data_IF_654147467569
#
_entry.id   IF_654147467569
#
_cell.length_a   1.000
_cell.length_b   1.000
_cell.length_c   1.000
_cell.angle_alpha   90.00
_cell.angle_beta   90.00
_cell.angle_gamma   90.00
#
_symmetry.space_group_name_H-M   'P 1'
#
loop_
_entity.id
_entity.type
_entity.pdbx_description
1 polymer ?
#
# COMPACT_ATOMS: atom_id res chain seq x y z
N UNK A 1 -0.34 9.01 -8.98
CA UNK A 1 0.91 9.12 -9.36
C UNK A 1 0.97 10.42 -8.75
N UNK A 2 1.08 11.40 -8.86
CA UNK A 2 1.31 12.61 -7.60
C UNK A 2 1.68 12.48 -6.42
N UNK A 3 0.77 11.84 -5.65
CA UNK A 3 0.76 11.92 -4.61
C UNK A 3 2.07 10.72 -3.82
N UNK A 4 2.25 9.55 -4.70
CA UNK A 4 3.28 8.87 -4.66
C UNK A 4 4.50 9.18 -4.75
N UNK A 5 5.10 10.32 -5.73
CA UNK A 5 6.03 10.84 -6.27
C UNK A 5 6.44 11.83 -5.11
N UNK A 6 5.87 12.60 -4.34
CA UNK A 6 5.93 13.51 -3.80
C UNK A 6 6.51 12.91 -2.12
N UNK A 7 6.03 11.50 -1.77
CA UNK A 7 6.33 10.72 -0.38
C UNK A 7 7.73 10.23 -1.01
N UNK A 8 8.13 10.30 -2.04
CA UNK A 8 9.70 9.90 -1.98
C UNK A 8 10.76 11.07 -1.37
N UNK A 9 10.14 11.89 -1.64
CA UNK A 9 11.11 13.14 -1.08
C UNK A 9 10.98 13.46 0.05
N UNK A 10 9.94 12.79 0.73
CA UNK A 10 9.92 12.53 2.18
C UNK A 10 11.05 11.36 2.92
N UNK A 11 10.56 10.22 2.18
CA UNK A 11 11.69 9.00 2.27
C UNK A 11 13.21 9.30 2.27
N UNK A 12 13.23 9.71 0.89
CA UNK A 12 14.82 10.96 1.05
C UNK A 12 15.37 11.85 2.18
N UNK A 13 14.13 12.61 2.86
CA UNK A 13 14.66 13.42 3.93
C UNK A 13 14.79 12.49 5.25
N UNK A 14 13.88 11.28 5.50
CA UNK A 14 14.33 10.66 6.48
C UNK A 14 15.23 9.84 6.51
N UNK A 15 16.08 9.19 5.51
CA UNK A 15 16.56 8.47 5.46
C UNK A 15 18.29 9.61 5.53
N UNK A 16 18.58 10.95 4.79
CA UNK A 16 19.80 11.88 4.76
C UNK A 16 19.45 12.06 6.86
N UNK A 17 18.76 12.55 7.21
CA UNK A 17 18.09 12.90 8.26
C UNK A 17 19.56 12.32 9.13
N UNK A 18 19.67 11.52 9.87
CA UNK A 18 20.71 10.77 10.45
C UNK A 18 21.72 10.68 10.24
N UNK A 19 22.07 10.66 8.90
CA UNK A 19 23.76 11.06 8.63
C UNK A 19 24.12 12.48 8.41
N UNK A 20 23.52 13.32 8.42
CA UNK A 20 23.37 14.64 8.64
C UNK A 20 24.08 15.34 10.47
N UNK A 21 22.83 14.34 11.07
CA UNK A 21 22.48 14.65 12.32
C UNK A 21 24.10 14.21 12.63
N UNK A 22 24.48 12.58 12.83
CA UNK A 22 25.83 12.30 13.02
C UNK A 22 26.84 12.58 12.52
N UNK A 23 26.97 13.54 11.21
CA UNK A 23 27.98 14.24 10.92
C UNK A 23 28.25 15.86 11.38
N UNK A 24 27.06 16.45 11.72
CA UNK A 24 27.30 17.96 12.12
C UNK A 24 26.79 17.85 13.94
N UNK A 25 26.17 16.76 14.46
CA UNK A 25 25.53 17.56 15.95
C UNK A 25 26.09 15.90 16.46
N UNK A 26 26.73 14.71 16.55
CA UNK A 26 27.24 13.74 16.62
C UNK A 26 28.94 13.80 17.61
N UNK A 27 29.50 14.85 16.63
CA UNK A 27 30.97 14.76 17.01
C UNK A 27 31.59 15.06 18.52
N UNK A 28 32.35 14.55 18.93
CA UNK A 28 33.11 14.66 20.26
C UNK A 28 32.96 16.21 20.76
N UNK A 29 33.41 16.90 19.82
CA UNK A 29 33.67 18.37 20.24
C UNK A 29 32.18 19.28 20.32
N UNK A 30 31.46 18.84 20.54
CA UNK A 30 30.14 19.54 20.44
C UNK A 30 29.58 18.98 22.12
N UNK A 31 29.75 18.35 22.31
CA UNK A 31 28.96 17.42 23.81
C UNK A 31 28.16 18.56 24.69
N UNK A 32 28.80 19.88 24.56
CA UNK A 32 28.85 20.77 25.69
C UNK A 32 28.14 21.67 25.34
N UNK A 33 28.28 22.32 24.00
CA UNK A 33 27.91 23.27 23.19
C UNK A 33 26.28 23.35 22.34
N UNK A 34 25.45 24.45 23.23
CA UNK A 34 24.44 24.96 22.49
C UNK A 34 24.40 25.33 20.99
N UNK A 35 25.49 25.66 20.18
CA UNK A 35 26.04 26.04 18.73
C UNK A 35 25.05 24.88 17.94
N UNK A 36 25.57 23.97 18.41
CA UNK A 36 24.75 22.24 17.30
C UNK A 36 23.26 22.80 17.53
N UNK A 37 22.69 22.88 18.30
CA UNK A 37 21.01 23.16 18.09
C UNK A 37 20.63 24.65 17.68
N UNK A 38 21.70 25.39 16.94
CA UNK A 38 21.11 26.65 16.41
C UNK A 38 20.85 26.16 15.19
N UNK A 39 21.67 25.19 14.73
CA UNK A 39 20.81 24.96 13.52
C UNK A 39 19.95 24.06 13.13
N UNK A 40 19.74 23.51 13.64
CA UNK A 40 18.40 22.75 14.03
C UNK A 40 17.13 23.42 14.22
N UNK A 41 17.49 24.88 14.76
CA UNK A 41 16.36 25.81 14.87
C UNK A 41 16.30 26.38 13.53
N UNK A 42 18.06 26.65 12.83
CA UNK A 42 17.54 27.52 11.52
C UNK A 42 17.06 26.82 10.25
N UNK A 43 17.01 25.40 10.63
CA UNK A 43 16.37 24.29 9.97
C UNK A 43 15.04 24.56 9.61
N UNK A 44 14.53 24.64 11.38
CA UNK A 44 13.16 24.29 11.14
C UNK A 44 12.52 25.76 10.84
N UNK A 45 13.18 26.79 11.21
CA UNK A 45 12.61 28.69 10.70
C UNK A 45 12.45 28.21 9.19
N UNK A 46 13.55 27.88 8.61
CA UNK A 46 13.54 27.78 7.09
C UNK A 46 12.65 27.16 6.56
N UNK A 47 12.00 25.53 7.16
CA UNK A 47 10.98 24.90 6.72
C UNK A 47 9.67 25.80 7.22
N UNK A 48 9.46 26.69 8.24
CA UNK A 48 8.09 27.54 8.28
C UNK A 48 8.56 28.84 7.24
N UNK A 49 8.93 29.45 7.07
CA UNK A 49 9.51 30.18 5.85
C UNK A 49 9.11 29.64 4.41
N UNK A 50 9.45 28.48 4.47
CA UNK A 50 8.83 27.74 2.97
C UNK A 50 7.40 27.45 2.99
N UNK A 51 6.86 26.96 4.28
CA UNK A 51 5.58 26.90 4.15
C UNK A 51 4.46 28.55 4.43
N UNK A 52 5.20 29.27 4.36
CA UNK A 52 4.49 30.99 4.83
C UNK A 52 4.86 31.20 3.31
N UNK A 53 6.07 31.34 2.22
CA UNK A 53 5.98 31.41 1.22
C UNK A 53 4.92 30.55 0.12
N UNK A 54 4.25 29.46 0.42
CA UNK A 54 2.95 28.60 -0.29
C UNK A 54 2.05 29.18 0.00
N UNK A 55 1.65 29.67 1.59
CA UNK A 55 0.19 30.41 2.15
C UNK A 55 0.45 31.65 1.00
N UNK A 56 1.87 32.47 0.97
CA UNK A 56 1.56 33.74 0.00
C UNK A 56 1.47 33.31 -1.41
N UNK A 57 1.92 32.21 -1.78
CA UNK A 57 1.55 31.79 -3.39
C UNK A 57 0.19 31.39 -3.17
N UNK A 58 -0.69 32.09 -3.45
CA UNK A 58 -2.20 31.52 -3.98
C UNK A 58 -2.00 30.43 -4.59
N UNK A 59 -2.58 29.43 -4.07
CA UNK A 59 -2.12 28.25 -4.89
C UNK A 59 -3.73 27.94 -5.74
N UNK A 60 -3.97 27.60 -6.78
CA UNK A 60 -5.31 27.21 -7.72
C UNK A 60 -5.81 26.74 -6.48
N UNK A 61 -7.08 26.14 -6.23
CA UNK A 61 -7.70 25.30 -5.58
C UNK A 61 -8.11 24.21 -6.70
N UNK A 62 -8.03 22.93 -6.69
CA UNK A 62 -7.65 22.42 -7.29
C UNK A 62 -9.84 22.27 -7.52
N UNK A 63 -10.16 22.36 -8.44
CA UNK A 63 -11.54 22.09 -9.00
C UNK A 63 -12.08 20.62 -8.69
N UNK A 64 -12.14 20.28 -7.43
CA UNK A 64 -12.34 19.28 -7.01
C UNK A 64 -14.22 18.97 -7.83
N UNK A 65 -14.10 18.19 -8.85
CA UNK A 65 -15.10 17.92 -9.87
C UNK A 65 -16.44 17.60 -8.88
N UNK A 66 -17.29 19.02 -8.77
CA UNK A 66 -18.81 18.72 -8.20
C UNK A 66 -19.86 18.03 -9.54
N UNK A 67 -18.88 18.33 -10.72
CA UNK A 67 -19.70 18.61 -11.91
C UNK A 67 -19.13 17.01 -13.07
N UNK A 68 -18.36 16.19 -12.29
CA UNK A 68 -18.61 14.78 -13.31
C UNK A 68 -19.10 13.55 -13.59
N UNK A 69 -19.67 13.16 -14.40
CA UNK A 69 -20.44 12.05 -14.47
C UNK A 69 -20.27 10.64 -13.63
N UNK A 70 -19.02 11.07 -13.25
CA UNK A 70 -18.53 9.43 -12.92
C UNK A 70 -18.36 10.21 -10.83
N UNK A 71 -18.73 11.17 -10.46
CA UNK A 71 -19.33 11.52 -9.18
C UNK A 71 -20.49 10.96 -9.23
N UNK A 72 -20.99 9.51 -9.08
CA UNK A 72 -22.27 9.56 -8.28
C UNK A 72 -22.23 10.25 -6.51
N UNK A 73 -23.49 10.97 -6.58
CA UNK A 73 -23.84 11.60 -5.49
C UNK A 73 -24.32 10.79 -4.30
N UNK A 74 -22.79 10.10 -3.75
CA UNK A 74 -23.25 9.10 -2.74
C UNK A 74 -24.12 10.90 -1.47
N UNK A 75 -25.24 10.85 -1.93
CA UNK A 75 -25.95 10.67 -0.66
C UNK A 75 -26.50 10.15 1.06
N UNK A 76 -24.90 9.49 1.33
CA UNK A 76 -24.64 8.73 2.62
C UNK A 76 -24.07 9.72 3.67
N UNK A 77 -24.19 9.30 4.62
CA UNK A 77 -23.83 10.06 5.52
C UNK A 77 -22.13 9.81 5.67
N UNK A 78 -21.47 10.81 5.96
CA UNK A 78 -19.49 10.20 6.37
C UNK A 78 -19.70 9.10 6.94
N UNK A 79 -20.56 8.76 8.11
CA UNK A 79 -20.43 8.13 8.85
C UNK A 79 -20.16 6.17 7.65
N UNK A 80 -21.08 6.50 6.90
CA UNK A 80 -21.62 5.13 6.28
C UNK A 80 -20.65 4.44 5.31
N UNK A 81 -19.09 5.34 5.24
CA UNK A 81 -18.00 5.02 4.41
C UNK A 81 -17.21 4.06 4.89
N UNK A 82 -17.67 2.58 4.55
CA UNK A 82 -17.01 1.64 5.08
C UNK A 82 -15.90 1.42 4.74
N UNK A 83 -14.98 1.90 3.31
CA UNK A 83 -14.01 1.76 3.32
C UNK A 83 -12.95 2.60 3.48
N UNK A 84 -13.54 4.21 4.44
CA UNK A 84 -12.87 4.98 4.97
C UNK A 84 -12.61 4.39 6.33
N UNK A 85 -13.00 4.17 6.88
CA UNK A 85 -13.04 2.91 8.75
C UNK A 85 -12.17 2.42 8.41
N UNK A 86 -12.29 1.37 7.45
CA UNK A 86 -11.31 -0.32 7.47
C UNK A 86 -9.95 0.50 7.00
N UNK A 87 -9.79 1.73 5.92
CA UNK A 87 -8.58 2.27 5.63
C UNK A 87 -7.98 2.98 6.85
N UNK A 88 -8.61 3.41 7.70
CA UNK A 88 -8.07 4.34 9.15
C UNK A 88 -7.91 3.34 9.93
N UNK A 89 -8.42 2.43 10.22
CA UNK A 89 -8.03 1.28 11.20
C UNK A 89 -6.97 0.67 10.37
N UNK A 90 -6.93 0.69 9.22
CA UNK A 90 -6.11 -0.43 8.70
C UNK A 90 -4.47 0.65 8.73
N UNK A 91 -4.55 1.91 8.74
CA UNK A 91 -3.33 2.88 8.57
C UNK A 91 -3.08 2.68 10.10
N UNK A 92 -3.96 2.98 11.27
CA UNK A 92 -3.38 3.15 12.56
C UNK A 92 -2.88 1.94 13.22
N UNK A 93 -3.52 0.69 12.95
CA UNK A 93 -2.54 -0.74 13.26
C UNK A 93 -1.16 -0.95 12.73
N UNK A 94 -1.07 -0.26 11.38
CA UNK A 94 -0.40 -0.16 10.85
C UNK A 94 0.98 0.51 11.17
N UNK A 95 0.68 1.53 11.25
CA UNK A 95 1.42 3.52 11.80
C UNK A 95 2.25 2.80 13.66
N UNK A 96 1.39 2.25 13.90
CA UNK A 96 1.24 1.22 15.64
C UNK A 96 2.40 0.53 15.10
N UNK A 97 2.45 -0.43 14.46
CA UNK A 97 3.38 -1.11 14.13
C UNK A 97 4.64 -0.46 13.96
N UNK A 98 4.71 0.30 12.84
CA UNK A 98 6.07 1.03 12.22
C UNK A 98 6.67 1.67 13.38
N UNK A 99 6.21 2.07 14.04
CA UNK A 99 6.77 3.16 15.33
C UNK A 99 7.59 2.27 16.50
N UNK A 100 6.81 1.09 16.66
CA UNK A 100 7.22 0.07 17.37
C UNK A 100 8.08 0.07 16.94
N UNK A 101 8.44 -1.14 15.55
CA UNK A 101 9.56 -1.57 14.98
C UNK A 101 10.66 -0.71 15.02
N UNK A 102 10.37 0.61 15.10
CA UNK A 102 11.60 1.77 14.49
C UNK A 102 12.23 1.71 16.30
N UNK A 103 11.42 1.61 17.00
CA UNK A 103 11.66 2.31 18.33
C UNK A 103 12.45 1.34 19.25
N UNK A 104 12.15 -0.18 18.97
CA UNK A 104 13.14 -1.50 19.50
C UNK A 104 13.75 -2.15 18.74
N UNK A 105 14.23 -1.48 17.67
CA UNK A 105 15.03 -2.03 16.35
C UNK A 105 16.28 -1.91 17.53
N UNK A 106 17.14 -1.16 17.86
CA UNK A 106 18.15 -1.30 18.42
C UNK A 106 18.14 -2.05 19.64
N UNK A 107 17.09 -1.88 20.62
CA UNK A 107 16.86 -3.30 21.67
C UNK A 107 17.02 -4.47 21.34
N UNK A 108 16.34 -4.95 19.97
CA UNK A 108 16.20 -5.93 19.00
C UNK A 108 17.68 -6.71 19.07
N UNK A 109 18.58 -5.90 18.35
CA UNK A 109 19.92 -5.75 18.14
C UNK A 109 21.21 -6.41 19.36
N UNK A 110 20.37 -5.21 20.26
CA UNK A 110 21.31 -5.52 21.95
C UNK A 110 21.07 -6.41 22.66
N UNK A 111 19.50 -7.16 22.73
CA UNK A 111 18.83 -8.14 23.33
C UNK A 111 19.36 -9.43 22.63
N UNK A 112 18.79 -10.04 21.48
CA UNK A 112 18.33 -10.82 20.44
C UNK A 112 20.42 -11.07 20.35
N UNK A 113 20.65 -10.12 19.49
CA UNK A 113 22.06 -10.26 18.68
C UNK A 113 23.27 -10.05 19.42
N UNK A 114 22.88 -9.53 20.77
CA UNK A 114 24.40 -9.09 21.58
C UNK A 114 24.91 -8.31 21.11
N UNK A 115 24.51 -7.24 19.84
CA UNK A 115 25.32 -6.44 19.09
C UNK A 115 25.52 -5.27 20.69
N UNK A 116 26.50 -4.13 19.98
CA UNK A 116 26.53 -3.24 21.28
C UNK A 116 25.83 -2.07 20.43
N UNK A 117 25.23 -1.24 21.36
CA UNK A 117 24.03 0.04 20.77
C UNK A 117 24.45 0.45 19.60
N UNK A 118 25.68 0.54 19.40
CA UNK A 118 26.40 1.24 18.28
C UNK A 118 26.57 0.91 16.82
N UNK A 119 26.88 -0.78 17.18
CA UNK A 119 26.50 -1.80 16.03
C UNK A 119 24.85 -1.69 15.70
N UNK A 120 24.28 -1.37 16.43
CA UNK A 120 22.53 -1.92 16.48
C UNK A 120 22.22 -0.71 15.47
N UNK A 121 22.44 0.59 15.84
CA UNK A 121 22.24 1.88 15.52
C UNK A 121 22.52 2.41 14.01
N UNK A 122 23.76 1.62 14.10
CA UNK A 122 24.81 1.38 12.21
C UNK A 122 23.41 0.69 11.52
N UNK A 123 23.24 -0.54 11.65
CA UNK A 123 22.15 -0.94 11.31
C UNK A 123 20.66 -0.60 10.97
N UNK A 124 20.50 0.01 11.80
CA UNK A 124 19.47 0.88 11.99
C UNK A 124 19.29 1.84 10.45
N UNK A 125 20.41 2.80 10.56
CA UNK A 125 20.82 3.73 9.55
C UNK A 125 20.76 2.77 7.88
N UNK A 126 21.59 1.60 8.11
CA UNK A 126 20.94 0.70 7.00
C UNK A 126 19.65 0.66 6.63
N UNK A 127 18.58 0.22 7.06
CA UNK A 127 17.51 -0.45 7.06
C UNK A 127 16.83 1.07 6.66
N UNK A 128 17.00 2.36 6.93
CA UNK A 128 15.77 3.54 6.80
C UNK A 128 16.38 4.20 5.14
N UNK A 129 17.90 3.75 4.98
CA UNK A 129 18.40 3.66 3.06
C UNK A 129 17.26 2.73 2.77
N UNK A 130 17.22 1.28 3.04
CA UNK A 130 16.25 0.57 2.70
C UNK A 130 14.98 0.59 2.48
N UNK A 131 14.56 1.31 3.55
CA UNK A 131 13.14 1.95 3.49
C UNK A 131 13.22 3.20 2.25
N UNK A 132 13.97 3.57 2.15
CA UNK A 132 14.33 5.08 0.77
C UNK A 132 14.04 3.96 -0.54
N UNK A 133 15.17 3.14 -1.02
CA UNK A 133 15.49 2.30 -1.83
C UNK A 133 13.80 1.55 -2.32
N UNK A 134 13.39 0.87 -1.26
CA UNK A 134 12.16 -0.01 -1.32
C UNK A 134 11.18 1.14 -1.58
N UNK A 135 11.20 2.15 -1.13
CA UNK A 135 9.93 3.56 -1.34
C UNK A 135 9.75 3.20 -3.28
N UNK A 136 11.28 3.77 -3.43
CA UNK A 136 11.87 4.13 -4.74
C UNK A 136 10.78 2.76 -6.05
N UNK A 137 11.44 1.77 -5.61
CA UNK A 137 11.11 0.56 -6.27
C UNK A 137 9.97 0.21 -6.14
N UNK A 138 9.28 0.34 -4.95
CA UNK A 138 7.95 0.08 -4.65
C UNK A 138 6.87 1.14 -6.01
N UNK A 139 7.52 2.46 -6.28
CA UNK A 139 6.81 3.49 -7.05
C UNK A 139 6.95 3.14 -8.72
N UNK A 140 8.25 2.29 -8.55
CA UNK A 140 8.30 1.30 -10.29
C UNK A 140 7.70 0.18 -10.22
N UNK A 141 7.15 -0.96 -9.49
CA UNK A 141 6.16 -1.79 -9.16
C UNK A 141 4.78 -1.25 -9.05
N UNK A 142 4.60 -0.26 -9.02
CA UNK A 142 3.32 0.16 -9.05
C UNK A 142 2.61 0.94 -10.38
N UNK A 143 3.64 1.50 -10.88
CA UNK A 143 3.87 1.80 -12.58
C UNK A 143 3.07 0.51 -13.64
N UNK A 144 3.31 -0.63 -13.14
CA UNK A 144 3.04 -1.74 -14.09
C UNK A 144 2.21 -2.63 -13.13
N UNK A 145 1.97 -2.37 -12.01
CA UNK A 145 0.55 -3.66 -10.97
C UNK A 145 -0.46 -2.87 -9.86
N UNK A 146 -1.37 -3.19 -10.14
CA UNK A 146 -2.61 -2.52 -9.38
C UNK A 146 -2.14 -2.13 -8.16
N UNK A 147 -2.57 -1.06 -7.78
CA UNK A 147 -2.35 -1.00 -6.36
C UNK A 147 -2.69 -1.81 -5.09
N UNK A 148 -3.70 -1.57 -5.08
CA UNK A 148 -4.64 -3.07 -3.93
C UNK A 148 -3.88 -4.22 -3.77
N UNK A 149 -3.11 -4.62 -5.10
CA UNK A 149 -2.40 -6.15 -5.14
C UNK A 149 -1.02 -5.63 -4.60
N UNK A 150 -0.40 -4.99 -5.08
CA UNK A 150 0.97 -4.23 -4.69
C UNK A 150 1.20 -4.27 -2.73
N UNK A 151 -0.22 -3.22 -2.55
CA UNK A 151 -0.06 -3.35 -1.33
C UNK A 151 -0.02 -4.37 -0.24
N UNK A 152 -1.20 -5.21 -0.65
CA UNK A 152 -1.37 -6.42 -0.14
C UNK A 152 -0.21 -7.70 -0.28
N UNK A 153 1.28 -7.64 -1.32
CA UNK A 153 2.11 -8.39 -0.97
C UNK A 153 2.73 -7.95 -0.39
N UNK A 154 2.85 -6.53 -0.26
CA UNK A 154 3.96 -5.97 0.37
C UNK A 154 4.18 -6.28 1.84
N UNK A 155 2.69 -5.86 1.96
CA UNK A 155 1.97 -5.95 3.71
C UNK A 155 2.36 -7.48 4.36
N UNK A 156 2.16 -8.57 3.34
CA UNK A 156 2.43 -9.99 3.17
C UNK A 156 3.87 -10.50 3.50
N UNK A 157 4.33 -9.71 2.54
CA UNK A 157 6.01 -9.75 2.92
C UNK A 157 6.32 -9.27 4.52
N UNK A 158 5.89 -8.49 4.81
CA UNK A 158 6.44 -7.57 5.84
C UNK A 158 5.77 -8.16 7.10
N UNK A 159 4.31 -9.20 7.18
CA UNK A 159 4.09 -10.20 8.19
C UNK A 159 5.19 -11.47 8.30
N UNK A 160 5.20 -11.97 7.04
CA UNK A 160 6.31 -12.91 7.21
C UNK A 160 7.80 -12.50 7.74
N UNK A 161 8.58 -11.52 7.78
CA UNK A 161 9.70 -11.18 7.67
C UNK A 161 9.61 -10.61 9.30
N UNK A 162 8.44 -10.48 9.61
CA UNK A 162 8.78 -10.48 11.56
C UNK A 162 8.77 -11.58 11.70
N UNK A 163 7.70 -12.39 11.23
CA UNK A 163 7.54 -13.88 12.08
C UNK A 163 8.38 -13.87 12.12
N UNK A 164 9.85 -14.46 10.36
CA UNK A 164 11.05 -14.80 10.72
C UNK A 164 11.72 -14.12 12.03
N UNK A 165 11.82 -12.76 11.61
CA UNK A 165 12.61 -12.10 13.35
C UNK A 165 12.47 -12.74 14.06
N UNK A 166 10.80 -13.20 14.85
CA UNK A 166 10.94 -13.88 16.13
C UNK A 166 11.49 -15.35 16.25
N UNK A 167 10.84 -15.75 15.06
CA UNK A 167 11.79 -17.17 15.23
C UNK A 167 13.16 -17.84 14.22
N UNK A 168 13.56 -16.92 13.66
CA UNK A 168 15.18 -17.21 13.67
C UNK A 168 16.38 -16.79 14.28
N UNK A 169 17.36 -17.17 14.27
CA UNK A 169 18.29 -16.99 14.95
C UNK A 169 19.10 -15.41 14.92
N UNK A 170 19.26 -15.05 16.06
CA UNK A 170 19.13 -13.45 16.23
C UNK A 170 19.62 -12.72 15.03
N UNK A 171 20.90 -12.81 14.44
CA UNK A 171 21.55 -12.27 13.30
C UNK A 171 20.38 -12.29 11.71
N UNK A 172 20.25 -13.21 11.52
CA UNK A 172 19.32 -13.75 10.81
C UNK A 172 17.89 -12.74 11.10
N UNK A 173 17.39 -12.59 12.42
CA UNK A 173 16.32 -12.18 12.74
C UNK A 173 16.00 -10.30 12.48
N UNK A 174 17.68 -10.18 12.93
CA UNK A 174 17.56 -9.08 12.67
C UNK A 174 17.55 -7.99 10.88
N UNK A 175 18.12 -9.30 10.49
CA UNK A 175 18.10 -9.15 8.78
C UNK A 175 16.33 -9.42 8.05
N UNK A 176 16.03 -9.89 8.37
CA UNK A 176 14.63 -9.95 8.50
C UNK A 176 13.85 -8.32 8.87
N UNK A 177 14.07 -8.30 10.01
CA UNK A 177 13.83 -6.76 10.32
C UNK A 177 14.21 -5.99 9.28
N UNK A 178 15.72 -5.95 8.50
CA UNK A 178 15.81 -4.75 7.86
C UNK A 178 15.00 -4.96 6.35
N UNK A 179 14.84 -6.43 6.21
CA UNK A 179 13.93 -6.04 4.90
C UNK A 179 12.38 -5.54 4.97
N UNK A 180 12.35 -5.66 6.48
CA UNK A 180 10.89 -5.36 6.68
C UNK A 180 10.67 -3.68 6.22
N UNK A 181 11.53 -3.17 6.75
CA UNK A 181 11.67 -1.42 5.85
C UNK A 181 11.34 -1.35 4.74
N UNK A 182 12.35 -2.30 3.98
CA UNK A 182 12.53 -2.16 2.68
C UNK A 182 10.38 -2.23 1.68
N UNK A 183 10.32 -3.30 2.47
CA UNK A 183 8.39 -3.10 2.25
C UNK A 183 7.70 -2.24 2.56
N UNK A 184 8.40 -1.58 3.63
CA UNK A 184 7.61 -0.73 4.66
C UNK A 184 7.21 0.96 4.05
N UNK A 185 7.89 0.96 2.92
CA UNK A 185 8.82 2.32 2.20
C UNK A 185 7.01 2.88 1.85
N UNK A 186 6.31 1.82 1.27
CA UNK A 186 4.99 2.07 0.57
C UNK A 186 3.70 2.34 0.72
N UNK A 187 3.34 1.68 2.02
CA UNK A 187 2.29 0.95 2.47
C UNK A 187 1.49 2.46 3.33
N UNK A 188 2.14 2.63 4.11
CA UNK A 188 1.82 4.39 4.13
C UNK A 188 0.76 5.53 3.19
N UNK A 189 2.00 5.49 2.06
CA UNK A 189 1.17 6.42 0.72
C UNK A 189 -0.29 5.27 0.72
N UNK A 190 0.12 4.09 -0.20
CA UNK A 190 -0.71 2.66 -0.92
C UNK A 190 -2.07 2.95 0.03
N UNK A 191 -2.14 2.95 1.16
CA UNK A 191 -3.14 2.71 2.29
C UNK A 191 -4.22 3.98 2.28
N UNK A 192 -3.35 5.24 2.36
CA UNK A 192 -4.30 6.50 1.90
C UNK A 192 -4.97 6.94 1.46
N UNK A 193 -4.10 6.34 -0.41
CA UNK A 193 -4.78 6.62 -1.54
C UNK A 193 -5.70 5.95 -2.06
N UNK A 194 -5.93 4.29 -1.05
CA UNK A 194 -6.78 3.20 -1.50
C UNK A 194 -7.93 3.31 -0.48
N UNK A 195 -7.33 4.71 0.42
CA UNK A 195 -8.87 4.73 1.46
C UNK A 195 -9.77 5.92 1.23
N UNK A 196 -8.84 6.62 0.41
CA UNK A 196 -9.24 7.75 -0.28
C UNK A 196 -10.11 7.83 -1.58
N UNK A 197 -9.52 7.30 -2.22
CA UNK A 197 -10.49 7.11 -3.57
C UNK A 197 -11.82 7.31 -3.70
N UNK A 198 -12.56 7.63 -4.34
CA UNK A 198 -13.91 8.07 -4.93
C UNK A 198 -15.03 8.65 -3.57
N UNK A 199 -14.66 9.43 -3.20
CA UNK A 199 -15.34 10.16 -2.09
C UNK A 199 -16.19 11.30 -2.37
N UNK A 200 -16.27 11.66 -3.07
CA UNK A 200 -17.15 12.49 -3.84
C UNK A 200 -16.97 13.72 -2.93
N UNK A 201 -18.02 14.63 -2.69
CA UNK A 201 -18.44 15.48 -1.58
C UNK A 201 -17.13 15.38 -0.49
N UNK A 202 -17.21 13.97 -0.17
CA UNK A 202 -16.35 13.50 1.88
C UNK A 202 -14.83 13.61 1.23
N UNK A 203 -14.32 14.02 0.27
CA UNK A 203 -12.84 13.94 -0.25
C UNK A 203 -12.07 14.80 0.38
N UNK A 204 -12.96 15.87 0.65
CA UNK A 204 -12.13 16.92 1.79
C UNK A 204 -11.94 16.78 3.12
N UNK A 205 -12.73 15.90 3.44
CA UNK A 205 -12.53 15.89 5.52
C UNK A 205 -11.89 14.34 5.47
N UNK A 206 -11.49 13.16 4.18
CA UNK A 206 -11.19 12.06 4.63
C UNK A 206 -10.07 11.37 4.87
N UNK A 207 -8.59 12.54 3.95
CA UNK A 207 -7.14 12.76 4.51
C UNK A 207 -7.14 12.83 6.28
N UNK A 208 -8.17 14.14 6.50
CA UNK A 208 -7.91 14.54 8.20
C UNK A 208 -8.70 13.52 9.08
N UNK A 209 -9.65 12.35 8.70
CA UNK A 209 -9.69 11.38 9.44
C UNK A 209 -8.80 10.10 9.12
N UNK A 210 -8.24 10.12 7.91
CA UNK A 210 -7.02 9.39 7.73
C UNK A 210 -5.48 9.39 8.68
N UNK A 211 -5.15 10.43 8.05
CA UNK A 211 -3.88 11.24 9.12
C UNK A 211 -4.28 11.26 10.85
N UNK A 212 -5.29 11.28 11.47
CA UNK A 212 -5.52 11.04 12.79
C UNK A 212 -5.22 9.46 13.37
N UNK A 213 -5.18 8.85 12.34
CA UNK A 213 -3.95 7.49 12.20
C UNK A 213 -2.59 7.35 13.11
N UNK A 214 -2.18 8.84 13.14
CA UNK A 214 -0.89 8.62 13.78
C UNK A 214 -0.62 8.12 15.21
N UNK A 215 -1.98 8.71 15.93
CA UNK A 215 -2.24 8.47 17.23
C UNK A 215 -2.15 6.17 17.41
N UNK A 216 -2.10 5.65 16.68
CA UNK A 216 -1.03 4.70 16.81
C UNK A 216 -0.08 4.54 17.07
N UNK A 217 1.19 5.05 17.17
CA UNK A 217 2.27 5.84 17.29
C UNK A 217 2.68 5.56 18.69
N UNK A 218 1.24 5.77 19.34
CA UNK A 218 1.68 6.22 20.77
C UNK A 218 1.09 4.65 22.04
N UNK A 219 0.03 4.48 21.17
CA UNK A 219 -0.65 2.85 21.62
C UNK A 219 0.36 1.71 21.73
N UNK A 220 0.62 1.75 19.94
CA UNK A 220 1.76 0.16 20.03
C UNK A 220 3.02 0.28 21.04
N UNK A 221 3.83 1.32 21.24
CA UNK A 221 4.96 0.82 21.43
C UNK A 221 4.97 0.77 22.98
N UNK A 222 4.27 1.51 23.34
CA UNK A 222 3.92 0.86 25.50
C UNK A 222 3.64 -0.75 25.24
N UNK A 223 2.87 -1.02 24.67
CA UNK A 223 1.81 -2.49 24.80
C UNK A 223 3.64 -3.30 24.62
N UNK A 224 4.19 -3.12 23.44
CA UNK A 224 5.11 -3.89 22.76
C UNK A 224 6.28 -3.63 24.00
N UNK A 225 6.66 -2.79 24.98
CA UNK A 225 7.53 -2.56 26.10
C UNK A 225 6.84 -3.64 26.81
N UNK A 226 6.02 -3.80 27.60
CA UNK A 226 5.16 -4.65 28.33
C UNK A 226 5.03 -5.88 28.13
N UNK A 227 5.83 -6.29 27.17
CA UNK A 227 5.25 -7.63 26.25
C UNK A 227 7.09 -8.03 26.61
N UNK A 228 8.00 -6.93 26.34
CA UNK A 228 9.62 -7.19 26.30
C UNK A 228 9.75 -7.20 27.06
N UNK A 229 9.50 -6.38 28.43
CA UNK A 229 9.86 -6.90 29.72
C UNK A 229 9.19 -7.91 30.54
N UNK A 230 8.28 -8.08 29.57
CA UNK A 230 7.79 -9.55 30.51
C UNK A 230 8.30 -11.18 30.27
N UNK A 231 8.66 -11.06 28.63
CA UNK A 231 9.25 -12.17 27.81
C UNK A 231 10.73 -11.92 26.94
N UNK A 232 10.59 -10.75 26.13
CA UNK A 232 12.09 -10.26 25.34
C UNK A 232 11.30 -9.56 24.30
N UNK A 233 12.16 -8.89 23.95
CA UNK A 233 11.86 -7.86 22.36
C UNK A 233 11.57 -8.47 21.36
N UNK A 234 12.21 -10.05 21.55
CA UNK A 234 12.21 -11.07 20.23
C UNK A 234 10.30 -11.10 19.75
N UNK A 235 9.53 -11.16 21.10
CA UNK A 235 8.61 -11.75 21.30
C UNK A 235 7.58 -10.32 21.29
N UNK A 236 7.86 -8.95 21.58
CA UNK A 236 7.19 -8.23 21.25
C UNK A 236 6.74 -7.76 20.04
N UNK A 237 7.50 -7.93 18.92
CA UNK A 237 7.45 -8.09 17.28
C UNK A 237 6.22 -8.78 17.36
N UNK A 238 5.73 -9.65 18.25
CA UNK A 238 4.50 -10.31 17.02
C UNK A 238 3.36 -9.23 17.40
N UNK A 239 3.26 -8.26 18.36
CA UNK A 239 1.99 -7.42 18.19
C UNK A 239 2.00 -6.66 16.61
N UNK A 240 3.20 -6.48 15.62
CA UNK A 240 2.76 -6.19 15.24
C UNK A 240 2.70 -7.10 13.30
N UNK A 241 2.42 -8.28 13.57
CA UNK A 241 1.93 -9.61 12.78
C UNK A 241 0.46 -9.06 12.61
N UNK A 242 -0.36 -8.92 13.62
CA UNK A 242 -1.69 -8.93 13.52
C UNK A 242 -1.82 -7.61 12.27
N UNK A 243 -1.42 -6.28 12.39
CA UNK A 243 -1.85 -5.43 11.88
C UNK A 243 -1.10 -5.15 9.99
N UNK A 244 0.42 -5.76 10.16
CA UNK A 244 0.74 -6.12 8.51
C UNK A 244 -0.91 -7.18 7.88
N UNK A 245 -0.85 -7.92 8.60
CA UNK A 245 -1.82 -9.32 8.31
C UNK A 245 -2.87 -8.54 7.69
N UNK A 246 -3.85 -7.52 8.77
CA UNK A 246 -4.62 -6.08 8.48
C UNK A 246 -4.57 -5.74 7.15
N UNK A 247 -3.12 -5.07 6.83
CA UNK A 247 -3.14 -4.17 6.02
C UNK A 247 -3.41 -5.51 4.92
N UNK A 248 -2.80 -6.52 4.60
CA UNK A 248 -2.62 -7.44 3.74
C UNK A 248 -3.88 -7.61 3.27
N UNK A 249 -5.06 -7.95 4.01
CA UNK A 249 -6.67 -8.47 4.32
C UNK A 249 -7.01 -7.21 3.31
N UNK A 250 -7.25 -5.92 3.88
CA UNK A 250 -7.72 -4.67 3.16
C UNK A 250 -7.44 -4.14 1.90
N UNK A 251 -5.69 -4.55 1.29
CA UNK A 251 -5.40 -4.56 0.19
C UNK A 251 -6.25 -5.59 -0.71
N UNK A 252 -5.88 -7.37 0.24
CA UNK A 252 -6.34 -8.40 -1.36
C UNK A 252 -7.95 -8.31 -0.83
N UNK A 253 -8.61 -7.59 0.06
CA UNK A 253 -10.11 -7.73 -0.38
C UNK A 253 -10.60 -6.62 -1.26
N UNK A 254 -9.57 -5.03 -1.06
CA UNK A 254 -10.00 -4.21 -2.18
C UNK A 254 -9.67 -4.60 -3.92
N UNK A 255 -8.63 -5.34 -3.82
CA UNK A 255 -8.23 -5.78 -5.03
C UNK A 255 -9.19 -7.40 -5.32
N UNK A 256 -9.78 -8.22 -4.60
CA UNK A 256 -10.70 -8.95 -5.00
C UNK A 256 -12.09 -7.79 -5.47
N UNK A 257 -12.90 -7.03 -4.88
CA UNK A 257 -13.79 -6.42 -5.26
C UNK A 257 -13.15 -5.81 -6.56
N UNK A 258 -12.36 -5.51 -6.97
CA UNK A 258 -11.75 -4.27 -8.66
C UNK A 258 -11.03 -5.89 -8.98
N UNK A 259 -10.35 -6.20 -8.99
CA UNK A 259 -9.37 -7.29 -9.77
C UNK A 259 -10.19 -7.72 -10.73
N UNK A 260 -11.36 -8.40 -10.83
CA UNK A 260 -11.95 -8.48 -11.78
C UNK A 260 -12.62 -7.89 -13.31
N UNK A 261 -11.90 -6.26 -12.90
CA UNK A 261 -12.42 -5.55 -13.74
C UNK A 261 -10.81 -4.83 -14.38
N UNK A 262 -9.64 -4.90 -14.03
CA UNK A 262 -8.51 -4.41 -14.43
C UNK A 262 -7.88 -5.15 -15.41
N UNK A 263 -8.06 -6.48 -15.47
CA UNK A 263 -7.84 -6.87 -17.44
C UNK A 263 -8.56 -6.38 -18.19
N UNK A 264 -9.82 -6.30 -18.03
CA UNK A 264 -10.67 -5.37 -18.99
C UNK A 264 -10.20 -4.39 -19.50
N UNK A 265 -9.78 -2.99 -18.47
CA UNK A 265 -10.03 -1.35 -18.66
C UNK A 265 -8.39 -1.44 -19.95
N UNK A 266 -7.32 -2.74 -19.98
CA UNK A 266 -6.46 -2.10 -20.89
C UNK A 266 -6.94 -2.16 -21.97
N UNK A 267 -7.85 -3.24 -22.45
CA UNK A 267 -8.69 -4.02 -24.00
C UNK A 267 -9.61 -2.33 -24.23
N UNK A 268 -10.05 -2.00 -23.33
CA UNK A 268 -11.07 -0.66 -23.39
C UNK A 268 -10.09 0.35 -23.97
N UNK A 269 -9.14 0.64 -22.94
CA UNK A 269 -8.32 1.74 -23.83
C UNK A 269 -7.41 1.31 -25.18
N UNK A 270 -7.73 0.23 -25.48
CA UNK A 270 -7.23 -0.55 -27.10
C UNK A 270 -7.99 0.23 -27.37
N UNK A 271 -9.12 -0.29 -27.90
CA UNK A 271 -10.52 0.14 -28.46
C UNK A 271 -10.54 1.75 -28.34
N UNK A 272 -10.75 2.17 -27.44
CA UNK A 272 -11.27 3.98 -27.68
C UNK A 272 -9.74 4.64 -28.48
N UNK A 273 -8.05 4.03 -28.22
CA UNK A 273 -7.42 4.36 -29.17
C UNK A 273 -7.26 4.35 -30.56
N UNK A 274 -7.80 2.95 -30.61
CA UNK A 274 -8.03 2.33 -32.11
C UNK A 274 -9.43 3.42 -32.93
N UNK A 275 -10.34 3.30 -32.37
CA UNK A 275 -11.84 4.25 -32.61
C UNK A 275 -11.47 5.67 -32.84
N UNK A 276 -10.54 6.14 -32.07
CA UNK A 276 -10.07 8.14 -32.34
C UNK A 276 -9.17 7.92 -33.61
N UNK A 277 -8.08 6.77 -33.68
CA UNK A 277 -7.28 6.90 -34.84
C UNK A 277 -8.10 6.83 -36.59
N UNK A 278 -9.28 6.81 -36.21
CA UNK A 278 -9.83 6.71 -37.76
C UNK A 278 -10.55 8.26 -38.07
N UNK A 279 -9.69 9.40 -38.59
CA UNK A 279 -10.47 10.23 -39.30
C UNK A 279 -11.87 9.78 -40.62
N UNK A 280 -12.51 10.22 -39.90
CA UNK A 280 -14.19 10.03 -41.54
C UNK A 280 -15.07 10.37 -40.70
N UNK A 281 -16.01 11.25 -41.04
CA UNK A 281 -17.51 11.69 -41.11
C UNK A 281 -18.22 12.14 -39.52
N UNK A 282 -18.98 13.33 -39.68
CA UNK A 282 -19.57 13.55 -38.82
C UNK A 282 -20.98 13.02 -38.84
N UNK A 283 -21.43 11.74 -37.98
CA UNK A 283 -23.19 11.87 -38.20
C UNK A 283 -23.57 11.06 -37.09
N UNK A 284 -24.87 11.90 -36.17
CA UNK A 284 -25.80 11.21 -35.78
C UNK A 284 -25.40 11.22 -33.90
N UNK A 285 -25.35 11.92 -33.18
CA UNK A 285 -25.59 11.87 -31.79
C UNK A 285 -27.19 11.34 -31.27
N UNK A 286 -27.49 10.26 -31.31
CA UNK A 286 -28.53 9.78 -30.86
C UNK A 286 -28.64 9.62 -29.22
N UNK A 287 -29.66 10.60 -29.14
CA UNK A 287 -29.99 10.91 -27.18
C UNK A 287 -30.29 9.39 -26.64
N UNK A 288 -30.27 8.68 -26.20
CA UNK A 288 -31.06 7.38 -25.16
C UNK A 288 -30.15 6.26 -24.53
N UNK A 289 -29.30 6.03 -23.54
CA UNK A 289 -28.78 5.03 -22.72
C UNK A 289 -29.14 5.18 -21.65
N UNK A 290 -30.58 4.59 -21.70
CA UNK A 290 -30.54 3.70 -20.14
C UNK A 290 -30.50 2.50 -20.79
N UNK A 291 -29.49 1.33 -19.97
CA UNK A 291 -29.28 0.23 -19.71
C UNK A 291 -28.49 -0.32 -18.22
N UNK A 292 -29.89 -0.63 -18.41
CA UNK A 292 -30.39 -1.93 -17.53
C UNK A 292 -29.86 -3.00 -17.51
N UNK A 293 -28.51 -3.48 -16.54
CA UNK A 293 -27.84 -4.46 -16.66
C UNK A 293 -28.38 -5.91 -17.27
N UNK A 294 -28.19 -6.33 -18.30
CA UNK A 294 -28.92 -7.78 -18.42
C UNK A 294 -28.00 -8.88 -18.25
N UNK A 295 -28.73 -9.16 -17.15
CA UNK A 295 -28.14 -10.20 -16.48
C UNK A 295 -28.25 -11.83 -17.12
N UNK A 296 -28.64 -11.93 -18.19
CA UNK A 296 -28.51 -13.04 -19.09
C UNK A 296 -27.32 -13.57 -19.44
N UNK A 297 -25.78 -12.32 -19.53
CA UNK A 297 -24.80 -12.89 -20.40
C UNK A 297 -24.02 -13.24 -19.56
N UNK A 298 -24.09 -13.37 -17.94
CA UNK A 298 -23.34 -13.91 -17.13
C UNK A 298 -23.56 -15.36 -16.87
N UNK A 299 -25.11 -15.77 -16.72
CA UNK A 299 -25.38 -17.08 -16.92
C UNK A 299 -24.66 -17.61 -18.08
N UNK A 300 -24.88 -17.13 -19.21
CA UNK A 300 -24.40 -18.01 -20.24
C UNK A 300 -22.81 -18.12 -20.23
N UNK A 301 -22.13 -17.74 -20.30
CA UNK A 301 -20.51 -18.05 -20.06
C UNK A 301 -20.14 -18.95 -19.16
N UNK A 302 -21.06 -19.19 -17.58
CA UNK A 302 -20.84 -20.06 -17.07
C UNK A 302 -21.41 -21.73 -16.92
N UNK A 303 -22.16 -21.40 -18.50
CA UNK A 303 -22.66 -22.71 -18.88
C UNK A 303 -21.56 -23.24 -20.27
N UNK A 304 -21.24 -22.55 -20.88
CA UNK A 304 -19.94 -22.96 -21.71
C UNK A 304 -18.67 -23.21 -21.17
N UNK A 305 -18.42 -23.28 -20.05
CA UNK A 305 -17.45 -23.89 -19.54
C UNK A 305 -17.14 -25.03 -18.46
N UNK A 306 -18.41 -25.73 -18.86
CA UNK A 306 -18.34 -27.35 -18.22
C UNK A 306 -18.87 -28.02 -19.05
N UNK A 307 -19.12 -27.76 -20.50
CA UNK A 307 -19.93 -28.82 -21.67
C UNK A 307 -18.61 -29.28 -22.85
N UNK A 308 -17.18 -29.00 -22.18
CA UNK A 308 -16.05 -29.39 -22.72
C UNK A 308 -15.22 -30.70 -21.90
N UNK A 309 -16.23 -31.18 -21.00
CA UNK A 309 -15.32 -32.20 -20.67
C UNK A 309 -16.05 -33.63 -20.42
N UNK A 310 -16.88 -33.91 -21.54
CA UNK A 310 -18.42 -35.01 -21.05
C UNK A 310 -18.62 -35.69 -22.31
N UNK A 311 -17.68 -34.73 -23.39
CA UNK A 311 -18.08 -35.59 -25.03
C UNK A 311 -17.14 -36.52 -25.47
N UNK A 312 -16.21 -36.82 -24.49
CA UNK A 312 -14.87 -38.25 -24.66
C UNK A 312 -15.04 -39.06 -24.68
N UNK A 313 -16.27 -39.84 -24.06
CA UNK A 313 -16.70 -41.26 -23.39
C UNK A 313 -17.94 -41.47 -23.59
N UNK A 314 -18.53 -41.95 -24.84
CA UNK A 314 -18.49 -43.20 -25.46
C UNK A 314 -18.66 -43.24 -26.36
N UNK A 315 -17.75 -43.33 -27.92
CA UNK A 315 -17.02 -43.16 -28.92
C UNK A 315 -16.65 -44.86 -29.30
N UNK A 316 -16.16 -45.38 -28.09
CA UNK A 316 -15.54 -47.03 -28.60
C UNK A 316 -16.41 -47.70 -28.14
N UNK A 317 -17.29 -48.16 -28.03
CA UNK A 317 -18.20 -49.11 -27.49
C UNK A 317 -19.89 -49.62 -28.39
N UNK A 318 -19.66 -49.36 -29.41
CA UNK A 318 -20.87 -49.09 -30.20
C UNK A 318 -20.69 -49.56 -32.10
N UNK A 319 -19.33 -49.40 -32.59
CA UNK A 319 -18.98 -49.94 -34.00
C UNK A 319 -18.36 -51.49 -34.29
N UNK A 320 -18.96 -52.23 -34.23
CA UNK A 320 -18.17 -53.95 -33.90
C UNK A 320 -19.04 -54.95 -33.87
N UNK A 321 -20.67 -54.90 -34.82
CA UNK A 321 -20.53 -56.33 -35.16
C UNK A 321 -22.05 -55.87 -35.92
N UNK A 322 -21.53 -57.14 -36.94
CA UNK A 322 -22.97 -57.71 -37.79
C UNK A 322 -24.51 -56.47 -38.30
N UNK A 323 -24.79 -56.65 -39.55
CA UNK A 323 -24.82 -57.93 -40.84
C UNK A 323 -25.23 -57.59 -42.37
N UNK A 324 -24.24 -57.41 -43.30
CA UNK A 324 -24.80 -58.53 -43.94
C UNK A 324 -25.98 -58.11 -44.74
N UNK A 325 -25.94 -57.21 -46.38
CA UNK A 325 -26.43 -58.07 -47.85
C UNK A 325 -27.81 -57.80 -48.36
N UNK A 326 -28.07 -57.21 -49.18
CA UNK A 326 -28.38 -58.10 -50.44
C UNK A 326 -28.49 -56.67 -51.74
N UNK A 327 -27.96 -56.82 -52.96
CA UNK A 327 -28.60 -56.65 -53.91
C UNK A 327 -29.79 -55.32 -54.20
N UNK A 328 -29.92 -54.79 -55.21
CA UNK A 328 -29.45 -54.99 -56.53
C UNK A 328 -29.14 -53.59 -57.77
#
# INVERSE_FOLDING_TARGET
MRLRVAQTFNGIAVASGPFIAAKYFFTRENATTLTSVQWVYLAAAFGLCMALVLVLLHLPEPEIAEDGPECSETNGYFFQQRRLWFGWLCQFLYVGSQVTIFSFFINYGVEAAGYSDAKSSTFFSYSLILFTIGRVFGIIVLSVFPMELILSLWALFCALFITLAIFLPSTAGLASLMLVFFFEGLLVPAVFISATKNLGKHTKRAPAVIVSDVAGGAVSPPIQGAIADAKSTKIGFSICIPAYVYAAAFGGLLWWQRGARVFLRHEERGFDVQSKATPGNPEHVDKRGDFIADETKVLGFMRDGTSGLESELPALLQGRRSRTSVNL
#
